data_IF_019183930606
#
_entry.id   IF_019183930606
#
_cell.length_a   1.000
_cell.length_b   1.000
_cell.length_c   1.000
_cell.angle_alpha   90.00
_cell.angle_beta   90.00
_cell.angle_gamma   90.00
#
_symmetry.space_group_name_H-M   'P 1'
#
loop_
_entity.id
_entity.type
_entity.pdbx_description
1 polymer ?
#
# COMPACT_ATOMS: atom_id res chain seq x y z
N UNK A 1 -17.16 61.17 10.26
CA UNK A 1 -18.30 60.65 9.25
C UNK A 1 -18.49 59.19 10.48
N UNK A 2 -19.73 59.55 11.57
CA UNK A 2 -19.60 58.27 12.52
C UNK A 2 -20.68 56.85 12.52
N UNK A 3 -19.94 56.23 12.65
CA UNK A 3 -20.74 54.57 12.54
C UNK A 3 -21.65 54.28 14.14
N UNK A 4 -22.74 53.69 13.93
CA UNK A 4 -23.12 53.58 14.77
C UNK A 4 -22.84 52.19 15.21
N UNK A 5 -22.92 51.98 16.42
CA UNK A 5 -22.83 50.89 17.30
C UNK A 5 -24.64 50.18 17.39
N UNK A 6 -24.91 49.18 17.35
CA UNK A 6 -25.77 48.55 17.53
C UNK A 6 -25.56 47.53 18.59
N UNK A 7 -25.98 47.24 19.50
CA UNK A 7 -26.05 45.97 20.38
C UNK A 7 -27.34 45.30 20.68
N UNK A 8 -27.08 44.09 20.39
CA UNK A 8 -28.33 43.09 20.76
C UNK A 8 -28.02 42.31 21.56
N UNK A 9 -29.28 42.65 22.70
CA UNK A 9 -29.04 41.69 24.18
C UNK A 9 -29.20 39.75 24.10
N UNK A 10 -28.81 39.07 24.65
CA UNK A 10 -28.90 37.49 24.29
C UNK A 10 -30.26 37.55 25.45
N UNK A 11 -31.54 36.81 24.65
CA UNK A 11 -32.45 35.78 25.38
C UNK A 11 -31.93 34.64 25.65
N UNK A 12 -32.21 35.18 27.41
CA UNK A 12 -32.09 33.69 28.65
C UNK A 12 -33.58 32.60 28.37
N UNK A 13 -32.91 31.68 27.80
CA UNK A 13 -34.67 30.46 28.13
C UNK A 13 -34.11 29.68 29.08
N UNK A 14 -34.80 29.99 30.59
CA UNK A 14 -34.50 29.02 31.19
C UNK A 14 -35.87 27.75 30.99
N UNK A 15 -34.97 26.45 31.03
CA UNK A 15 -36.21 25.41 30.70
C UNK A 15 -36.02 24.62 31.60
N UNK A 16 -37.09 24.46 32.45
CA UNK A 16 -37.99 24.02 33.13
C UNK A 16 -37.66 22.61 33.28
N UNK A 17 -36.45 21.85 34.15
CA UNK A 17 -36.51 19.77 34.27
C UNK A 17 -37.46 19.83 35.70
N UNK A 18 -38.24 18.84 34.45
CA UNK A 18 -39.32 18.23 35.11
C UNK A 18 -38.99 16.98 35.20
N UNK A 19 -38.48 15.83 36.46
CA UNK A 19 -38.10 15.03 36.62
C UNK A 19 -39.58 14.01 36.95
N UNK A 20 -39.44 13.00 35.76
CA UNK A 20 -40.42 11.62 35.98
C UNK A 20 -39.62 10.46 36.19
N UNK A 21 -39.81 10.20 37.85
CA UNK A 21 -39.57 9.23 38.40
C UNK A 21 -39.92 7.88 37.58
N UNK A 22 -39.54 6.56 36.68
CA UNK A 22 -40.29 5.61 36.95
C UNK A 22 -39.76 4.67 37.93
N UNK A 23 -40.68 3.71 37.82
CA UNK A 23 -39.76 2.55 38.86
C UNK A 23 -39.00 1.28 37.98
N UNK A 24 -38.18 1.26 38.45
CA UNK A 24 -37.59 0.53 38.23
C UNK A 24 -37.89 -1.32 38.60
N UNK A 25 -38.52 -1.97 37.94
CA UNK A 25 -38.86 -3.31 37.74
C UNK A 25 -37.70 -4.40 37.50
N UNK A 26 -37.06 -4.71 38.38
CA UNK A 26 -36.04 -5.56 38.22
C UNK A 26 -36.18 -6.94 37.79
N UNK A 27 -36.03 -7.08 36.45
CA UNK A 27 -36.13 -8.41 35.44
C UNK A 27 -34.96 -9.18 36.07
N UNK A 28 -34.96 -10.00 36.52
CA UNK A 28 -34.52 -11.85 36.76
C UNK A 28 -33.51 -11.63 34.87
N UNK A 29 -31.68 -11.45 35.48
CA UNK A 29 -31.21 -11.68 34.26
C UNK A 29 -31.38 -13.89 33.82
N UNK A 30 -32.17 -13.88 32.89
CA UNK A 30 -32.58 -15.15 32.25
C UNK A 30 -30.56 -15.02 31.25
N UNK A 31 -29.97 -15.98 31.77
CA UNK A 31 -29.02 -16.34 30.94
C UNK A 31 -29.47 -16.61 29.32
N UNK A 32 -28.79 -15.22 28.80
CA UNK A 32 -28.67 -15.52 26.89
C UNK A 32 -27.69 -16.88 26.68
N UNK A 33 -27.94 -17.11 25.94
CA UNK A 33 -27.76 -18.33 25.34
C UNK A 33 -26.49 -17.44 24.46
N UNK A 34 -25.34 -17.74 24.39
CA UNK A 34 -24.26 -17.45 23.57
C UNK A 34 -24.58 -17.55 21.92
N UNK A 35 -25.07 -16.27 21.44
CA UNK A 35 -25.48 -16.36 20.04
C UNK A 35 -23.54 -16.35 19.13
N UNK A 36 -23.36 -17.02 19.18
CA UNK A 36 -22.34 -17.08 18.16
C UNK A 36 -22.02 -15.39 16.92
N UNK A 37 -21.84 -14.83 17.87
CA UNK A 37 -21.50 -13.46 16.75
C UNK A 37 -20.49 -13.82 15.35
N UNK A 38 -21.61 -13.89 14.27
CA UNK A 38 -21.60 -14.06 12.92
C UNK A 38 -20.04 -13.52 12.51
N UNK A 39 -18.97 -13.89 11.75
CA UNK A 39 -17.44 -13.77 11.51
C UNK A 39 -17.70 -12.49 11.18
N UNK A 40 -17.13 -10.81 11.86
CA UNK A 40 -17.25 -9.68 11.74
C UNK A 40 -16.05 -10.13 9.79
N UNK A 41 -16.80 -9.75 8.42
CA UNK A 41 -16.32 -9.67 7.31
C UNK A 41 -15.18 -8.68 7.34
N UNK A 42 -13.50 -8.60 7.85
CA UNK A 42 -12.92 -7.64 7.97
C UNK A 42 -12.95 -6.84 6.40
N UNK A 43 -12.87 -5.79 6.21
CA UNK A 43 -12.17 -5.58 4.98
C UNK A 43 -10.82 -5.66 4.49
N UNK A 44 -10.20 -6.14 3.59
CA UNK A 44 -9.04 -6.20 3.12
C UNK A 44 -8.19 -4.87 3.52
N UNK A 45 -6.93 -5.52 3.75
CA UNK A 45 -5.65 -4.55 4.30
C UNK A 45 -5.22 -3.95 3.05
N UNK A 46 -4.89 -2.58 3.26
CA UNK A 46 -4.36 -1.88 2.04
C UNK A 46 -3.63 -2.34 1.78
N UNK A 47 -2.79 -2.23 0.67
CA UNK A 47 -1.13 -2.37 0.28
C UNK A 47 -0.62 -1.43 0.79
N UNK A 48 0.90 -1.12 0.94
CA UNK A 48 1.66 -0.58 1.64
C UNK A 48 1.29 1.20 0.77
N UNK A 49 1.97 0.40 -0.64
CA UNK A 49 1.67 1.62 -1.65
C UNK A 49 0.77 2.32 -1.34
N UNK A 50 -1.30 1.77 -1.35
CA UNK A 50 -2.18 2.54 -1.29
C UNK A 50 -2.47 3.02 0.20
N UNK A 51 -1.84 3.33 1.75
CA UNK A 51 -1.57 3.62 2.33
C UNK A 51 -0.87 5.05 1.97
N UNK A 52 0.61 4.66 1.90
CA UNK A 52 1.07 5.87 1.50
C UNK A 52 0.04 6.71 0.83
N UNK A 53 -0.07 6.35 -0.45
CA UNK A 53 -1.23 7.43 -1.69
C UNK A 53 -2.08 7.65 -0.75
N UNK A 54 -2.96 7.64 0.05
CA UNK A 54 -3.98 7.82 0.82
C UNK A 54 -3.28 9.20 2.02
N UNK A 55 -2.07 8.49 2.27
CA UNK A 55 -1.62 9.93 3.56
C UNK A 55 -0.76 10.98 2.41
N UNK A 56 -0.06 10.99 1.04
CA UNK A 56 -0.17 11.81 0.77
C UNK A 56 -1.16 12.74 -0.43
N UNK A 57 -2.42 12.43 -0.84
CA UNK A 57 -3.08 12.76 -0.84
C UNK A 57 -4.14 13.36 0.41
N UNK A 58 -3.94 13.30 1.86
CA UNK A 58 -3.92 13.98 2.98
C UNK A 58 -3.04 15.61 3.13
N UNK A 59 -1.78 15.51 2.83
CA UNK A 59 -0.49 16.18 3.00
C UNK A 59 -0.38 17.00 1.77
N UNK A 60 -0.46 16.92 0.58
CA UNK A 60 0.03 17.62 -0.68
C UNK A 60 -0.87 18.20 -1.28
N UNK A 61 -1.16 19.38 -1.90
CA UNK A 61 -1.75 20.33 -2.92
C UNK A 61 -2.24 19.35 -3.71
N UNK A 62 -3.92 19.43 -3.97
CA UNK A 62 -4.82 19.17 -4.97
C UNK A 62 -4.03 19.34 -6.38
N UNK A 63 -3.55 20.32 -6.59
CA UNK A 63 -2.91 20.86 -7.82
C UNK A 63 -1.35 19.93 -8.44
N UNK A 64 -1.10 19.66 -7.21
CA UNK A 64 0.25 18.54 -7.25
C UNK A 64 -0.31 17.38 -7.88
N UNK A 65 -1.71 16.79 -7.40
CA UNK A 65 -1.85 15.50 -7.31
C UNK A 65 -2.68 14.89 -8.55
N UNK A 66 -2.05 14.05 -9.52
CA UNK A 66 -2.63 13.22 -10.44
C UNK A 66 -3.10 11.84 -10.27
N UNK A 67 -4.58 11.04 -10.79
CA UNK A 67 -4.37 9.98 -10.55
C UNK A 67 -4.19 9.35 -12.20
N UNK A 68 -3.61 8.41 -11.98
CA UNK A 68 -3.00 8.32 -13.74
C UNK A 68 -3.56 6.95 -13.40
N UNK A 69 -3.82 6.00 -15.00
CA UNK A 69 -4.56 4.50 -14.90
C UNK A 69 -3.25 3.32 -15.82
N UNK A 70 -2.77 2.67 -15.17
CA UNK A 70 -2.11 1.91 -15.85
C UNK A 70 -2.28 0.24 -15.99
N UNK A 71 -3.40 -0.35 -17.08
CA UNK A 71 -4.13 -1.10 -17.46
C UNK A 71 -5.41 -0.77 -16.37
N UNK A 72 -5.77 -1.72 -15.31
CA UNK A 72 -7.04 -1.66 -14.72
C UNK A 72 -6.95 -1.06 -13.26
N UNK A 73 -5.36 -0.62 -13.18
CA UNK A 73 -4.84 0.18 -11.87
C UNK A 73 -5.12 1.27 -12.17
N UNK A 74 -5.47 2.16 -11.18
CA UNK A 74 -5.29 3.44 -10.63
C UNK A 74 -4.30 3.94 -9.52
N UNK A 75 -3.21 4.74 -10.12
CA UNK A 75 -2.02 4.94 -9.50
C UNK A 75 -1.75 6.53 -8.80
N UNK A 76 -1.57 6.99 -7.88
CA UNK A 76 -1.16 8.52 -7.81
C UNK A 76 0.08 8.55 -8.41
N UNK A 77 0.16 9.70 -9.07
CA UNK A 77 1.40 10.46 -9.29
C UNK A 77 1.12 11.91 -8.67
N UNK A 78 2.79 12.63 -8.05
CA UNK A 78 2.74 13.98 -8.31
C UNK A 78 3.26 14.64 -9.23
N UNK A 79 2.79 15.59 -10.29
CA UNK A 79 2.95 16.41 -11.41
C UNK A 79 3.44 18.45 -10.79
N UNK A 80 4.68 18.56 -11.34
CA UNK A 80 4.55 20.00 -11.02
C UNK A 80 5.38 20.60 -11.83
N UNK A 81 4.24 21.82 -12.83
CA UNK A 81 4.62 22.10 -14.10
C UNK A 81 6.02 23.15 -13.88
N UNK A 82 7.02 23.06 -14.92
CA UNK A 82 7.86 24.09 -14.87
C UNK A 82 7.73 25.88 -14.75
N UNK A 83 8.36 26.15 -13.64
CA UNK A 83 8.64 27.68 -13.60
C UNK A 83 8.97 28.39 -14.52
N UNK A 84 8.47 28.41 -15.69
CA UNK A 84 9.40 28.42 -17.35
C UNK A 84 8.24 28.67 -18.54
N UNK A 85 8.37 29.97 -19.37
CA UNK A 85 7.12 30.03 -20.27
C UNK A 85 7.80 29.23 -21.31
N UNK A 86 8.82 29.00 -21.55
CA UNK A 86 9.03 28.30 -22.48
C UNK A 86 9.73 26.57 -21.81
N UNK A 87 8.94 25.41 -21.31
CA UNK A 87 9.71 24.40 -20.36
C UNK A 87 10.51 23.68 -21.49
N UNK A 88 11.72 22.96 -21.04
CA UNK A 88 12.37 21.94 -21.37
C UNK A 88 11.58 20.70 -21.85
N UNK A 89 10.96 20.56 -21.09
CA UNK A 89 10.21 19.10 -21.01
C UNK A 89 9.80 18.70 -20.02
N UNK A 90 9.91 17.40 -19.51
CA UNK A 90 9.61 16.53 -18.49
C UNK A 90 10.64 15.75 -18.06
N UNK A 91 10.75 15.71 -16.35
CA UNK A 91 11.44 14.89 -15.76
C UNK A 91 10.55 13.69 -15.32
N UNK A 92 10.08 12.28 -15.26
CA UNK A 92 9.66 11.57 -14.81
C UNK A 92 10.63 10.80 -13.65
N UNK A 93 10.32 10.97 -12.46
CA UNK A 93 11.00 10.61 -11.30
C UNK A 93 10.36 8.73 -11.17
N UNK A 94 11.61 7.55 -11.12
CA UNK A 94 10.91 6.28 -10.65
C UNK A 94 11.33 6.13 -9.07
N UNK A 95 10.50 6.29 -8.33
CA UNK A 95 11.21 5.88 -6.99
C UNK A 95 12.00 4.58 -6.76
N UNK A 96 12.12 3.68 -5.84
CA UNK A 96 12.31 3.02 -5.54
C UNK A 96 11.23 1.93 -4.88
N UNK A 97 11.42 0.79 -4.68
CA UNK A 97 10.42 -0.20 -3.99
C UNK A 97 9.59 0.42 -3.18
N UNK A 98 10.07 0.60 -2.45
CA UNK A 98 10.22 1.03 -0.67
C UNK A 98 9.75 2.33 -0.41
N UNK A 99 9.64 3.39 -2.21
CA UNK A 99 9.43 4.76 -1.83
C UNK A 99 8.39 5.10 -2.13
N UNK A 100 7.88 6.38 -1.28
CA UNK A 100 6.83 7.26 -1.91
C UNK A 100 7.31 8.12 -3.13
N UNK A 101 6.26 8.64 -3.85
CA UNK A 101 6.33 9.17 -4.81
C UNK A 101 7.23 10.88 -4.74
N UNK A 102 7.32 11.41 -3.34
CA UNK A 102 7.62 12.32 -2.67
C UNK A 102 8.70 11.49 -1.09
N UNK A 103 9.26 10.84 -1.45
CA UNK A 103 10.40 10.46 -1.13
C UNK A 103 11.44 11.41 -0.61
N UNK A 104 11.20 11.79 0.93
CA UNK A 104 11.85 12.74 1.62
C UNK A 104 13.43 13.46 1.22
N UNK A 105 14.20 12.16 0.84
CA UNK A 105 15.53 12.09 0.86
C UNK A 105 16.41 12.50 -0.57
N UNK A 106 15.09 11.91 -1.48
CA UNK A 106 16.02 12.04 -2.79
C UNK A 106 14.67 12.52 -3.82
N UNK A 107 13.73 11.77 -3.97
CA UNK A 107 12.03 11.82 -4.90
C UNK A 107 11.66 13.35 -4.94
N UNK A 108 11.13 13.77 -3.47
CA UNK A 108 10.85 14.58 -3.32
C UNK A 108 12.06 16.09 -3.15
N UNK A 109 12.79 16.17 -2.94
CA UNK A 109 13.90 17.04 -3.26
C UNK A 109 13.80 17.25 -5.00
N UNK A 110 14.34 16.25 -5.65
CA UNK A 110 13.70 16.58 -6.97
C UNK A 110 12.76 16.99 -7.56
N UNK A 111 11.72 16.61 -7.73
CA UNK A 111 10.51 17.13 -7.55
C UNK A 111 10.13 18.41 -7.69
N UNK A 112 10.12 18.98 -6.79
CA UNK A 112 10.31 20.26 -6.07
C UNK A 112 11.28 21.06 -6.48
N UNK A 113 12.55 20.59 -7.04
CA UNK A 113 13.62 21.40 -8.03
C UNK A 113 13.49 21.48 -9.58
N UNK A 114 13.57 20.71 -10.28
CA UNK A 114 13.32 20.49 -11.86
C UNK A 114 12.57 21.88 -12.08
N UNK A 115 11.11 22.18 -11.22
CA UNK A 115 10.44 22.80 -11.81
C UNK A 115 11.01 24.58 -11.87
N UNK A 116 12.13 24.71 -11.33
CA UNK A 116 13.29 26.24 -10.97
C UNK A 116 14.21 25.94 -12.24
N UNK A 117 14.58 25.17 -12.60
CA UNK A 117 15.39 24.77 -14.29
C UNK A 117 14.50 24.35 -15.14
N UNK A 118 13.56 24.91 -15.25
CA UNK A 118 12.63 24.99 -16.41
C UNK A 118 12.27 23.74 -17.08
N UNK A 119 12.07 22.41 -16.10
CA UNK A 119 11.60 21.00 -16.49
C UNK A 119 10.33 20.56 -15.50
N UNK A 120 9.72 20.66 -16.11
CA UNK A 120 8.47 19.94 -15.51
C UNK A 120 8.56 18.86 -14.85
N UNK A 121 8.42 18.03 -13.78
CA UNK A 121 8.70 16.91 -13.13
C UNK A 121 7.27 16.17 -12.50
N UNK A 122 7.34 14.46 -12.52
CA UNK A 122 6.03 13.73 -12.63
C UNK A 122 7.13 12.60 -11.89
N UNK A 123 6.77 12.47 -10.30
CA UNK A 123 6.97 11.11 -9.87
C UNK A 123 5.58 10.67 -9.66
N UNK A 124 6.45 9.08 -9.75
CA UNK A 124 4.78 8.02 -9.76
C UNK A 124 4.86 7.16 -8.18
N UNK A 125 3.79 6.34 -8.00
CA UNK A 125 3.98 5.63 -6.82
C UNK A 125 4.31 4.39 -7.81
N UNK A 126 5.00 3.49 -7.17
CA UNK A 126 5.47 1.89 -7.97
C UNK A 126 4.63 0.99 -6.89
N UNK A 127 4.21 -0.03 -7.64
CA UNK A 127 2.94 -1.36 -7.22
C UNK A 127 4.04 -1.98 -6.01
N UNK A 128 3.46 -2.47 -4.64
CA UNK A 128 3.94 -3.37 -4.00
C UNK A 128 4.55 -4.57 -4.54
N UNK A 129 5.54 -5.09 -4.29
CA UNK A 129 5.79 -6.21 -4.85
C UNK A 129 5.09 -7.34 -4.10
N UNK A 130 4.77 -8.36 -5.22
CA UNK A 130 3.81 -9.25 -5.10
C UNK A 130 3.95 -10.43 -3.62
N UNK A 131 5.34 -10.45 -3.28
CA UNK A 131 5.73 -10.98 -1.53
C UNK A 131 5.01 -10.42 -0.87
N UNK A 132 4.77 -9.34 -0.74
CA UNK A 132 4.16 -8.54 0.45
C UNK A 132 2.94 -8.61 0.85
N UNK A 133 1.79 -9.98 -0.16
CA UNK A 133 0.39 -10.30 0.37
C UNK A 133 0.46 -11.01 2.13
N UNK A 134 0.67 -10.86 2.95
CA UNK A 134 0.34 -11.63 3.61
C UNK A 134 -0.26 -13.27 3.61
N UNK A 135 0.39 -13.89 3.42
CA UNK A 135 -0.36 -15.22 3.09
C UNK A 135 -1.32 -15.39 4.34
N UNK A 136 -2.83 -15.32 4.28
CA UNK A 136 -3.49 -15.72 5.75
C UNK A 136 -3.01 -16.50 6.06
N UNK A 137 -2.55 -16.61 7.83
CA UNK A 137 -1.96 -17.90 8.07
C UNK A 137 -3.32 -18.34 8.15
N UNK A 138 -3.16 -19.79 7.66
CA UNK A 138 -4.68 -21.29 8.10
C UNK A 138 -4.31 -21.18 9.47
N UNK A 139 -5.82 -20.99 9.70
CA UNK A 139 -5.56 -21.00 11.28
C UNK A 139 -5.34 -22.57 11.85
N UNK A 140 -4.30 -22.78 12.82
CA UNK A 140 -3.44 -23.60 12.93
C UNK A 140 -5.19 -24.48 14.27
N UNK A 141 -5.29 -25.64 13.20
CA UNK A 141 -6.53 -26.73 13.88
C UNK A 141 -5.85 -27.62 14.71
N UNK A 142 -4.57 -27.44 15.40
CA UNK A 142 -3.45 -27.94 15.96
C UNK A 142 -3.58 -27.68 17.59
N UNK A 143 -4.08 -27.33 18.38
CA UNK A 143 -3.98 -26.91 19.86
C UNK A 143 -5.28 -27.40 20.93
N UNK A 144 -5.82 -28.63 20.16
CA UNK A 144 -6.59 -29.29 21.50
C UNK A 144 -5.90 -30.81 21.73
N UNK A 145 -5.83 -30.13 23.16
CA UNK A 145 -5.48 -31.38 23.83
C UNK A 145 -4.04 -32.29 24.34
N UNK A 146 -3.59 -31.33 25.36
CA UNK A 146 -2.66 -31.83 26.41
C UNK A 146 -2.85 -31.71 27.04
N UNK A 147 -3.67 -32.73 27.60
CA UNK A 147 -3.30 -33.04 29.33
C UNK A 147 -4.23 -34.24 29.36
N UNK A 148 -3.47 -35.52 29.63
CA UNK A 148 -3.77 -37.01 29.91
C UNK A 148 -2.61 -37.60 29.74
N UNK A 149 -1.94 -38.03 31.10
CA UNK A 149 -1.12 -39.00 31.71
C UNK A 149 -0.20 -39.84 30.74
N UNK A 150 1.01 -39.87 31.41
CA UNK A 150 1.58 -41.00 31.68
C UNK A 150 1.45 -42.51 31.69
N UNK A 151 1.63 -42.95 31.09
CA UNK A 151 2.41 -44.74 31.30
C UNK A 151 3.28 -44.99 30.29
N UNK A 152 4.66 -45.56 30.82
CA UNK A 152 5.55 -46.19 31.38
C UNK A 152 5.70 -47.32 30.10
N UNK A 153 6.93 -47.28 29.38
CA UNK A 153 7.46 -48.28 28.59
C UNK A 153 6.95 -49.43 28.02
N UNK A 154 7.51 -49.85 26.58
CA UNK A 154 7.94 -50.58 26.23
C UNK A 154 8.92 -50.42 24.74
N UNK A 155 10.40 -51.05 24.44
CA UNK A 155 10.89 -50.52 23.34
C UNK A 155 10.24 -51.11 21.78
N UNK A 156 9.23 -50.89 21.56
CA UNK A 156 9.44 -51.75 19.68
C UNK A 156 10.20 -50.85 18.56
N UNK A 157 11.33 -52.07 18.33
CA UNK A 157 12.08 -51.78 17.40
C UNK A 157 11.26 -51.28 16.07
N UNK A 158 11.54 -49.85 15.46
CA UNK A 158 10.79 -49.48 14.42
C UNK A 158 12.53 -49.28 13.60
N UNK A 159 13.18 -49.56 12.71
CA UNK A 159 14.19 -49.43 11.61
C UNK A 159 13.53 -47.86 11.40
N UNK A 160 13.95 -46.96 11.92
CA UNK A 160 13.56 -45.18 11.38
C UNK A 160 15.05 -45.62 10.35
N UNK A 161 13.70 -45.45 8.79
CA UNK A 161 14.23 -45.14 7.53
C UNK A 161 15.31 -43.83 7.52
N UNK A 162 16.15 -43.91 7.61
CA UNK A 162 17.36 -43.27 7.34
C UNK A 162 16.93 -42.44 5.86
N UNK A 163 16.44 -41.03 5.93
CA UNK A 163 16.02 -40.52 4.58
C UNK A 163 17.87 -41.12 3.33
N UNK A 164 17.81 -41.38 2.20
CA UNK A 164 18.59 -41.20 1.30
C UNK A 164 19.29 -39.76 1.19
N UNK A 165 20.76 -39.55 1.62
CA UNK A 165 21.06 -38.42 1.58
C UNK A 165 21.10 -37.73 -0.46
N UNK A 166 20.97 -38.62 -1.33
CA UNK A 166 20.86 -38.82 -2.39
C UNK A 166 20.10 -37.85 -3.57
N UNK A 167 18.88 -38.57 -2.69
CA UNK A 167 17.12 -38.51 -2.76
C UNK A 167 16.98 -36.70 -2.03
N UNK A 168 17.21 -36.58 -0.70
CA UNK A 168 17.32 -35.58 -0.51
C UNK A 168 17.91 -34.29 -1.10
N UNK A 169 19.24 -34.16 -1.54
CA UNK A 169 20.43 -33.28 -2.24
C UNK A 169 19.07 -33.13 -3.88
N UNK A 170 18.30 -34.34 -4.61
CA UNK A 170 17.57 -34.07 -5.63
C UNK A 170 16.01 -33.22 -5.45
N UNK A 171 15.59 -33.84 -4.53
CA UNK A 171 14.49 -33.31 -3.78
C UNK A 171 14.64 -31.45 -3.53
N UNK A 172 16.17 -31.32 -2.52
CA UNK A 172 16.07 -29.66 -2.43
C UNK A 172 16.60 -29.04 -3.68
N UNK A 173 17.43 -29.53 -4.80
CA UNK A 173 17.99 -28.97 -6.34
C UNK A 173 16.68 -28.71 -6.96
N UNK A 174 15.77 -29.67 -7.26
CA UNK A 174 14.39 -29.82 -8.06
C UNK A 174 13.16 -28.65 -7.27
N UNK A 175 13.17 -28.28 -5.65
CA UNK A 175 12.25 -27.39 -5.20
C UNK A 175 13.47 -25.88 -5.63
N UNK A 176 14.40 -25.69 -5.57
CA UNK A 176 15.35 -24.74 -5.90
C UNK A 176 15.02 -24.15 -7.27
N UNK A 177 14.92 -25.16 -8.20
CA UNK A 177 14.44 -24.39 -9.47
C UNK A 177 13.39 -24.44 -9.94
N UNK A 178 12.21 -24.70 -9.17
CA UNK A 178 10.79 -24.46 -9.10
C UNK A 178 10.55 -23.31 -8.36
N UNK A 179 11.32 -22.66 -7.56
CA UNK A 179 11.66 -21.61 -6.63
C UNK A 179 11.95 -20.72 -7.42
N UNK A 180 13.00 -20.81 -8.60
CA UNK A 180 13.22 -19.60 -9.08
C UNK A 180 12.66 -19.58 -10.29
N UNK A 181 12.35 -20.75 -11.06
CA UNK A 181 11.12 -20.14 -12.26
C UNK A 181 10.03 -19.49 -11.44
N UNK A 182 9.29 -19.98 -10.72
CA UNK A 182 8.31 -18.96 -9.60
C UNK A 182 8.73 -17.58 -9.43
N UNK A 183 10.37 -17.59 -8.89
CA UNK A 183 11.06 -15.99 -8.82
C UNK A 183 10.56 -15.14 -10.05
N UNK A 184 11.24 -15.76 -11.25
CA UNK A 184 11.11 -15.01 -12.37
C UNK A 184 9.85 -14.26 -13.28
N UNK A 185 8.60 -15.54 -12.87
CA UNK A 185 7.76 -15.41 -13.20
C UNK A 185 6.72 -14.24 -12.42
N UNK A 186 7.13 -13.94 -11.13
CA UNK A 186 6.66 -12.37 -10.69
C UNK A 186 7.18 -11.51 -10.84
N UNK A 187 9.20 -11.44 -10.86
CA UNK A 187 9.80 -10.44 -11.12
C UNK A 187 9.37 -9.89 -12.79
N UNK A 188 9.15 -10.96 -14.14
CA UNK A 188 8.40 -10.35 -15.37
C UNK A 188 6.46 -9.84 -14.78
N UNK A 189 6.15 -10.49 -14.61
CA UNK A 189 4.94 -9.71 -13.41
C UNK A 189 4.77 -8.71 -13.45
N UNK A 190 5.88 -8.17 -12.05
CA UNK A 190 6.20 -6.90 -11.49
C UNK A 190 6.73 -5.75 -12.78
N UNK A 191 7.41 -6.72 -13.37
CA UNK A 191 7.99 -5.44 -14.41
C UNK A 191 6.78 -4.73 -15.27
N UNK A 192 6.07 -5.68 -15.99
CA UNK A 192 4.85 -5.30 -16.95
C UNK A 192 4.02 -4.25 -16.17
N UNK A 193 3.72 -4.28 -14.81
CA UNK A 193 3.50 -3.67 -13.90
C UNK A 193 4.08 -1.93 -13.86
N UNK A 194 5.26 -1.85 -13.49
CA UNK A 194 6.20 -0.89 -13.42
C UNK A 194 5.77 -0.15 -14.90
N UNK A 195 6.69 -1.03 -15.42
CA UNK A 195 6.02 -0.38 -17.26
C UNK A 195 4.90 0.08 -17.88
N UNK A 196 4.13 0.05 -17.32
CA UNK A 196 2.10 -0.08 -17.43
C UNK A 196 2.26 1.49 -16.82
N UNK A 197 3.27 1.66 -16.12
CA UNK A 197 2.95 2.80 -14.85
C UNK A 197 3.79 3.81 -15.49
N UNK A 198 4.61 3.51 -15.90
CA UNK A 198 6.22 4.68 -16.52
C UNK A 198 5.25 4.96 -18.07
N UNK A 199 4.64 3.74 -18.64
CA UNK A 199 4.18 4.10 -20.12
C UNK A 199 2.65 5.34 -19.92
N UNK A 200 2.20 4.98 -18.67
CA UNK A 200 0.88 6.34 -18.51
C UNK A 200 1.84 7.39 -18.12
N UNK A 201 2.71 7.45 -17.43
CA UNK A 201 2.95 8.34 -17.17
C UNK A 201 4.01 9.49 -18.12
N UNK A 202 4.43 8.63 -19.53
CA UNK A 202 5.07 9.35 -20.43
C UNK A 202 4.10 9.51 -21.47
N UNK A 203 2.68 9.39 -21.44
CA UNK A 203 1.72 9.96 -21.97
C UNK A 203 1.08 11.15 -21.57
N UNK A 204 1.02 11.18 -19.73
CA UNK A 204 0.63 11.85 -19.11
C UNK A 204 1.77 13.41 -19.61
N UNK A 205 2.52 12.95 -19.84
CA UNK A 205 3.82 14.16 -20.21
C UNK A 205 3.51 14.69 -21.42
N UNK A 206 3.10 13.72 -22.15
CA UNK A 206 3.46 14.34 -23.58
C UNK A 206 1.91 15.21 -23.71
N UNK A 207 0.64 14.67 -23.38
CA UNK A 207 -0.54 15.57 -22.64
C UNK A 207 -0.45 16.50 -22.26
N UNK A 208 0.20 17.18 -21.74
CA UNK A 208 1.03 18.20 -20.88
C UNK A 208 1.87 19.24 -21.61
N UNK A 209 2.32 18.53 -23.22
CA UNK A 209 3.32 19.26 -24.21
C UNK A 209 4.65 19.24 -23.57
N UNK A 210 5.24 18.21 -23.11
CA UNK A 210 6.43 17.56 -22.89
C UNK A 210 7.14 17.49 -24.34
N UNK A 211 7.86 18.20 -25.07
CA UNK A 211 8.48 17.99 -26.14
C UNK A 211 10.09 16.62 -25.62
N UNK A 212 10.11 16.90 -24.51
CA UNK A 212 11.54 16.53 -23.81
C UNK A 212 10.71 15.23 -22.75
N UNK A 213 11.57 14.04 -22.67
CA UNK A 213 10.84 12.82 -21.51
C UNK A 213 12.41 12.64 -21.41
N UNK A 214 12.52 12.95 -19.58
CA UNK A 214 13.73 11.91 -19.00
C UNK A 214 13.27 11.39 -18.05
N UNK A 215 13.83 9.76 -18.16
CA UNK A 215 13.58 9.23 -16.82
C UNK A 215 14.67 9.03 -15.92
N UNK A 216 14.61 9.09 -14.94
CA UNK A 216 14.97 9.22 -13.69
C UNK A 216 14.83 8.35 -12.60
N UNK A 217 15.73 7.22 -12.37
CA UNK A 217 15.35 6.27 -11.00
C UNK A 217 15.99 6.36 -9.84
N UNK A 218 15.28 6.44 -8.76
CA UNK A 218 16.16 6.25 -7.48
C UNK A 218 16.58 4.76 -6.85
N UNK A 219 17.64 4.61 -6.36
CA UNK A 219 17.35 3.15 -5.97
C UNK A 219 17.13 1.97 -6.68
N UNK A 220 16.01 1.19 -6.76
CA UNK A 220 15.81 -0.02 -7.54
C UNK A 220 14.79 0.86 -8.26
N UNK A 221 14.33 1.95 -8.69
CA UNK A 221 13.72 2.67 -9.27
C UNK A 221 14.54 2.81 -10.61
N UNK A 222 15.74 2.49 -10.47
CA UNK A 222 16.63 3.09 -11.56
C UNK A 222 17.18 1.67 -12.25
N UNK A 223 16.95 0.55 -11.42
CA UNK A 223 16.92 -0.61 -12.31
C UNK A 223 15.85 -0.83 -13.46
N UNK A 224 14.81 -0.16 -12.81
CA UNK A 224 13.42 -0.62 -13.77
C UNK A 224 12.86 0.53 -14.88
N UNK A 225 13.93 1.63 -14.56
CA UNK A 225 13.82 2.83 -15.72
C UNK A 225 15.04 2.29 -16.66
N UNK A 226 15.86 1.59 -16.03
CA UNK A 226 16.72 1.06 -17.11
C UNK A 226 16.76 -0.10 -17.83
N UNK A 227 16.12 -0.75 -17.20
CA UNK A 227 14.98 -2.05 -17.51
C UNK A 227 14.18 -1.43 -18.93
N UNK A 228 13.27 -0.52 -18.93
CA UNK A 228 12.14 -0.03 -19.41
C UNK A 228 12.64 0.22 -20.65
N UNK A 229 13.64 1.00 -20.30
CA UNK A 229 14.42 1.43 -21.53
C UNK A 229 14.80 0.90 -22.61
N UNK A 230 15.56 -0.18 -22.01
CA UNK A 230 16.17 -1.59 -22.68
C UNK A 230 14.47 -2.74 -23.65
N UNK A 231 13.81 -3.03 -22.58
CA UNK A 231 12.83 -3.50 -23.62
C UNK A 231 11.58 -2.84 -24.29
N UNK A 232 11.13 -1.75 -24.04
CA UNK A 232 10.20 -1.05 -24.94
C UNK A 232 11.04 0.16 -25.86
#
# INVERSE_FOLDING_TARGET
>A
MSYPFRAMLPAVFLSLMLPCALPATAADPTPAKDAAEAPVERAPLLSRAQEDELALERQLPREDQQQLKAGDESFLALWKPANSEAPQGAVIIVPGDDESPDWPDAVGPLRRKFPDVGWSSLSITLPDAQDTTLTAREPDTAAADANAEKPKETPKDTAEKTPDPAAEAEAQAAAATAKAAADEERNKAQAERIFARIESAISFAQQNKAHSIVLVGHSSGAYWAARFLNER
#
